data_IF_027562187198
#
_entry.id   IF_027562187198
#
_cell.length_a   1.000
_cell.length_b   1.000
_cell.length_c   1.000
_cell.angle_alpha   90.00
_cell.angle_beta   90.00
_cell.angle_gamma   90.00
#
_symmetry.space_group_name_H-M   'P 1'
#
loop_
_entity.id
_entity.type
_entity.pdbx_description
1 polymer ?
#
# COMPACT_ATOMS: atom_id res chain seq x y z
N UNK A 1 22.91 38.07 -10.56
CA UNK A 1 23.21 37.92 -11.93
C UNK A 1 23.53 36.09 -11.95
N UNK A 2 24.58 35.89 -10.76
CA UNK A 2 25.24 33.87 -10.82
C UNK A 2 23.54 33.44 -10.43
N UNK A 3 22.56 34.34 -9.45
CA UNK A 3 21.37 32.86 -9.38
C UNK A 3 20.41 32.34 -9.90
N UNK A 4 20.57 33.53 -11.64
CA UNK A 4 19.84 33.22 -12.58
C UNK A 4 20.20 32.21 -12.95
N UNK A 5 21.74 32.37 -13.62
CA UNK A 5 22.49 31.37 -14.41
C UNK A 5 22.39 30.09 -13.35
N UNK A 6 22.59 30.22 -12.24
CA UNK A 6 22.59 28.69 -11.37
C UNK A 6 21.52 28.36 -11.33
N UNK A 7 20.16 28.71 -11.30
CA UNK A 7 18.95 28.14 -11.44
C UNK A 7 18.58 27.31 -12.75
N UNK A 8 18.87 28.53 -13.84
CA UNK A 8 18.93 27.86 -15.03
C UNK A 8 19.78 26.88 -15.12
N UNK A 9 20.69 26.97 -15.27
CA UNK A 9 21.72 25.69 -14.63
C UNK A 9 21.37 24.12 -13.90
N UNK A 10 20.78 24.52 -12.72
CA UNK A 10 19.81 23.74 -12.02
C UNK A 10 18.46 23.17 -12.96
N UNK A 11 17.82 23.78 -13.69
CA UNK A 11 16.82 23.66 -14.20
C UNK A 11 17.24 22.58 -15.36
N UNK A 12 17.91 22.76 -16.44
CA UNK A 12 18.71 22.14 -17.42
C UNK A 12 18.84 20.91 -16.92
N UNK A 13 20.07 20.60 -15.78
CA UNK A 13 20.41 19.50 -15.10
C UNK A 13 19.65 18.85 -15.05
N UNK A 14 18.66 19.70 -14.32
CA UNK A 14 16.85 18.46 -14.07
C UNK A 14 16.09 18.14 -15.41
N UNK A 15 15.79 18.66 -15.86
CA UNK A 15 15.70 18.14 -17.17
C UNK A 15 16.05 16.93 -17.55
N UNK A 16 17.42 17.17 -17.60
CA UNK A 16 18.33 15.86 -18.61
C UNK A 16 17.98 14.82 -17.42
N UNK A 17 19.17 15.13 -16.32
CA UNK A 17 18.79 13.45 -15.39
C UNK A 17 18.07 13.48 -14.74
N UNK A 18 17.06 14.25 -14.32
CA UNK A 18 15.83 14.01 -13.48
C UNK A 18 14.89 13.53 -14.19
N UNK A 19 14.88 14.03 -15.33
CA UNK A 19 13.47 13.30 -16.46
C UNK A 19 13.25 11.78 -16.60
N UNK A 20 14.55 10.99 -16.07
CA UNK A 20 14.98 9.77 -16.72
C UNK A 20 14.86 9.09 -15.09
N UNK A 21 15.21 9.82 -13.83
CA UNK A 21 14.69 9.36 -12.31
C UNK A 21 13.39 9.33 -12.46
N UNK A 22 12.67 10.36 -12.98
CA UNK A 22 11.06 10.25 -12.52
C UNK A 22 10.51 9.32 -13.56
N UNK A 23 10.96 9.17 -14.54
CA UNK A 23 10.30 7.94 -15.41
C UNK A 23 10.75 6.62 -14.81
N UNK A 24 11.55 6.40 -13.80
CA UNK A 24 11.60 5.38 -13.01
C UNK A 24 11.65 5.25 -11.85
N UNK A 25 10.88 6.40 -10.83
CA UNK A 25 10.48 6.50 -10.32
C UNK A 25 8.30 6.22 -10.53
N UNK A 26 8.19 6.62 -11.89
CA UNK A 26 7.28 6.77 -11.63
C UNK A 26 6.66 4.82 -12.05
N UNK A 27 8.08 4.38 -13.12
CA UNK A 27 7.54 2.75 -13.17
C UNK A 27 7.57 1.70 -11.86
N UNK A 28 8.50 2.26 -10.84
CA UNK A 28 8.35 2.12 -9.40
C UNK A 28 7.12 2.05 -8.85
N UNK A 29 6.54 3.24 -8.66
CA UNK A 29 5.36 3.34 -8.44
C UNK A 29 3.54 2.44 -8.87
N UNK A 30 4.43 2.30 -10.39
CA UNK A 30 3.20 1.43 -11.03
C UNK A 30 3.44 0.25 -10.56
N UNK A 31 4.71 -0.07 -11.00
CA UNK A 31 5.13 -1.68 -10.16
C UNK A 31 4.63 -2.15 -8.60
N UNK A 32 4.79 -0.89 -7.68
CA UNK A 32 4.46 -1.17 -6.31
C UNK A 32 2.72 -1.26 -6.37
N UNK A 33 1.88 -0.41 -6.67
CA UNK A 33 0.64 -0.60 -7.41
C UNK A 33 0.29 -1.95 -7.58
N UNK A 34 0.51 -2.15 -9.23
CA UNK A 34 -0.09 -3.65 -9.64
C UNK A 34 0.22 -4.77 -8.65
N UNK A 35 1.57 -4.56 -7.98
CA UNK A 35 1.91 -5.86 -7.06
C UNK A 35 0.40 -5.51 -5.87
N UNK A 36 0.33 -5.00 -5.49
CA UNK A 36 -0.06 -4.97 -4.36
C UNK A 36 -1.68 -4.27 -4.52
N UNK A 37 -2.22 -4.35 -5.45
CA UNK A 37 -3.56 -4.60 -6.35
C UNK A 37 -4.03 -6.08 -6.25
N UNK A 38 -2.78 -6.99 -7.24
CA UNK A 38 -3.27 -8.60 -7.31
C UNK A 38 -3.21 -8.90 -6.34
N UNK A 39 -2.07 -8.58 -5.11
CA UNK A 39 -1.87 -9.75 -3.83
C UNK A 39 -3.10 -9.09 -3.19
N UNK A 40 -3.32 -7.64 -2.94
CA UNK A 40 -4.52 -7.52 -1.89
C UNK A 40 -5.94 -7.66 -2.42
N UNK A 41 -5.85 -7.74 -4.00
CA UNK A 41 -7.54 -8.61 -4.26
C UNK A 41 -7.28 -10.05 -3.80
N UNK A 42 -6.41 -10.97 -4.24
CA UNK A 42 -6.44 -11.79 -4.22
C UNK A 42 -6.83 -12.40 -2.53
N UNK A 43 -5.98 -11.62 -1.57
CA UNK A 43 -6.24 -11.91 -0.27
C UNK A 43 -7.40 -11.41 -0.04
N UNK A 44 -7.58 -10.05 -0.08
CA UNK A 44 -8.90 -9.60 0.51
C UNK A 44 -10.40 -10.39 0.00
N UNK A 45 -9.98 -11.37 -1.61
CA UNK A 45 -11.34 -12.25 -1.61
C UNK A 45 -11.09 -13.36 -0.82
N UNK A 46 -10.02 -13.74 -0.13
CA UNK A 46 -9.94 -14.96 1.00
C UNK A 46 -10.30 -14.27 2.26
N UNK A 47 -10.12 -13.28 2.36
CA UNK A 47 -10.49 -12.56 3.62
C UNK A 47 -12.09 -12.44 3.54
N UNK A 48 -12.39 -11.82 3.09
CA UNK A 48 -13.76 -11.94 2.54
C UNK A 48 -14.71 -12.99 2.67
N UNK A 49 -14.48 -14.10 1.59
CA UNK A 49 -14.77 -15.64 2.21
C UNK A 49 -14.77 -15.84 3.46
N UNK A 50 -13.70 -16.13 4.25
CA UNK A 50 -14.03 -16.14 5.47
C UNK A 50 -14.80 -15.32 6.46
N UNK A 51 -14.46 -14.28 6.21
CA UNK A 51 -15.87 -13.54 7.08
C UNK A 51 -17.20 -13.84 6.65
N UNK A 52 -17.50 -13.95 5.67
CA UNK A 52 -18.85 -14.48 5.10
C UNK A 52 -19.24 -15.70 5.62
N UNK A 53 -18.20 -17.12 5.59
CA UNK A 53 -18.88 -18.44 5.76
C UNK A 53 -18.63 -18.73 7.15
N UNK A 54 -18.13 -17.92 7.84
CA UNK A 54 -17.24 -17.78 9.64
C UNK A 54 -18.33 -17.07 10.17
N UNK A 55 -19.23 -17.55 11.21
CA UNK A 55 -20.07 -17.01 11.60
C UNK A 55 -19.55 -17.42 13.71
N UNK A 56 -18.43 -17.12 13.78
CA UNK A 56 -17.56 -17.81 14.76
C UNK A 56 -16.73 -16.42 15.11
N UNK A 57 -16.35 -16.46 16.53
CA UNK A 57 -15.36 -15.12 16.79
C UNK A 57 -14.53 -14.76 15.83
N UNK A 58 -14.01 -15.47 15.78
CA UNK A 58 -12.46 -15.20 14.73
C UNK A 58 -12.88 -14.49 13.96
N UNK A 59 -13.84 -14.29 12.97
CA UNK A 59 -14.36 -13.71 12.17
C UNK A 59 -14.49 -12.28 12.83
N UNK A 60 -15.06 -12.21 13.44
CA UNK A 60 -15.40 -10.72 14.41
C UNK A 60 -13.80 -10.29 14.60
N UNK A 61 -12.93 -10.97 15.39
CA UNK A 61 -11.63 -10.84 15.57
C UNK A 61 -10.91 -10.20 13.65
N UNK A 62 -10.94 -10.83 13.01
CA UNK A 62 -9.92 -10.80 12.09
C UNK A 62 -10.70 -9.20 11.23
N UNK A 63 -12.60 -9.23 11.42
CA UNK A 63 -13.08 -7.94 11.11
C UNK A 63 -12.73 -7.06 11.63
N UNK A 64 -12.44 -6.81 12.82
CA UNK A 64 -12.51 -5.74 13.76
C UNK A 64 -10.59 -5.34 13.59
N UNK A 65 -10.00 -6.46 12.73
CA UNK A 65 -7.86 -6.01 13.12
C UNK A 65 -8.52 -5.48 11.38
N UNK A 66 -9.18 -6.01 10.62
CA UNK A 66 -9.26 -5.18 8.73
C UNK A 66 -9.14 -4.33 9.39
N UNK A 67 -10.85 -3.44 9.72
CA UNK A 67 -11.11 -2.34 10.07
C UNK A 67 -10.32 -1.34 10.94
N UNK A 68 -9.62 -1.41 12.18
CA UNK A 68 -8.33 -0.78 12.52
C UNK A 68 -7.39 -0.32 11.28
N UNK A 69 -7.00 -1.32 10.73
CA UNK A 69 -5.78 -0.93 9.50
C UNK A 69 -7.21 -0.02 8.67
N UNK A 70 -8.13 0.14 8.34
CA UNK A 70 -8.34 0.83 7.28
C UNK A 70 -8.96 2.29 8.22
N UNK A 71 -8.83 2.33 9.26
CA UNK A 71 -9.17 3.20 9.93
C UNK A 71 -7.70 4.72 10.04
N UNK A 72 -6.63 3.89 10.21
CA UNK A 72 -5.51 4.22 10.38
C UNK A 72 -5.07 4.70 8.57
N UNK A 73 -4.96 6.44 8.72
CA UNK A 73 -4.36 6.65 7.10
C UNK A 73 -3.19 5.93 6.84
N UNK A 74 -3.34 6.26 5.45
CA UNK A 74 -2.13 4.99 4.82
C UNK A 74 -0.66 5.29 5.13
N UNK A 75 -0.57 7.07 4.96
CA UNK A 75 0.90 7.18 5.40
C UNK A 75 1.29 7.16 6.29
N UNK A 76 0.65 6.95 7.70
CA UNK A 76 0.84 6.38 9.04
C UNK A 76 1.09 5.03 9.19
N UNK A 77 0.37 4.06 8.67
CA UNK A 77 0.45 2.77 8.20
C UNK A 77 1.99 2.71 7.69
N UNK A 78 2.22 3.35 6.76
CA UNK A 78 3.68 3.56 6.21
C UNK A 78 4.57 3.41 6.94
N UNK A 79 4.77 4.50 8.22
CA UNK A 79 5.24 5.25 8.54
C UNK A 79 6.34 4.17 9.64
N UNK A 80 4.84 3.66 10.35
CA UNK A 80 4.74 2.81 11.32
C UNK A 80 5.32 1.31 10.78
N UNK A 81 5.43 0.50 10.31
CA UNK A 81 5.65 -0.24 9.58
C UNK A 81 6.87 -0.34 9.51
N UNK A 82 7.37 0.59 8.42
CA UNK A 82 8.64 1.10 8.22
C UNK A 82 9.83 1.02 8.97
N UNK A 83 9.02 1.52 10.36
CA UNK A 83 9.89 2.10 11.89
C UNK A 83 9.62 0.25 12.44
N UNK A 84 8.93 -0.26 12.19
CA UNK A 84 8.50 -1.09 13.23
C UNK A 84 9.39 -2.77 13.02
N UNK A 85 9.38 -2.89 11.17
CA UNK A 85 10.28 -3.95 10.90
C UNK A 85 11.65 -3.68 11.54
N UNK A 86 12.60 -3.21 11.23
CA UNK A 86 14.19 -3.01 12.18
C UNK A 86 13.90 -4.06 13.33
N UNK A 87 12.84 -3.16 13.70
CA UNK A 87 12.89 -3.33 15.26
C UNK A 87 13.09 -4.97 15.87
N UNK A 88 12.33 -5.20 14.78
CA UNK A 88 11.71 -7.26 14.87
C UNK A 88 12.97 -8.04 14.24
N UNK A 89 13.64 -7.27 13.42
CA UNK A 89 15.55 -8.22 12.90
C UNK A 89 14.81 -7.96 11.23
N UNK A 90 13.45 -7.37 10.65
CA UNK A 90 13.28 -7.30 9.27
C UNK A 90 13.73 -5.86 8.90
N UNK A 91 15.03 -6.12 7.99
CA UNK A 91 15.17 -4.71 7.04
C UNK A 91 14.56 -4.78 5.88
N UNK A 92 13.55 -3.82 5.48
CA UNK A 92 12.77 -3.65 4.50
C UNK A 92 12.86 -2.16 4.13
N UNK A 93 13.01 -1.87 2.78
CA UNK A 93 13.63 -0.70 2.42
C UNK A 93 12.35 -0.08 2.14
N UNK A 94 12.13 1.07 1.69
CA UNK A 94 10.66 1.87 0.96
C UNK A 94 9.98 1.30 0.16
N UNK A 95 10.12 1.03 -0.34
CA UNK A 95 9.68 0.32 -1.46
C UNK A 95 8.83 -0.93 -0.91
N UNK A 96 9.52 -2.09 -0.48
CA UNK A 96 8.77 -3.39 0.45
C UNK A 96 7.76 -2.56 1.20
N UNK A 97 8.28 -2.02 1.82
CA UNK A 97 7.06 -1.60 3.42
C UNK A 97 6.57 -0.61 2.80
N UNK A 98 6.39 -0.40 1.77
CA UNK A 98 5.23 0.20 1.24
C UNK A 98 4.15 -0.57 0.55
N UNK A 99 4.75 -1.57 0.08
CA UNK A 99 4.12 -2.78 -1.18
C UNK A 99 3.03 -3.68 0.23
N UNK A 100 4.20 -3.75 0.94
CA UNK A 100 3.36 -4.47 2.21
C UNK A 100 1.91 -4.07 2.59
N UNK A 101 2.76 -2.98 2.88
CA UNK A 101 1.22 -2.04 3.54
C UNK A 101 0.23 -1.62 2.69
N UNK A 102 0.29 -1.44 1.18
CA UNK A 102 -0.74 -1.32 0.69
C UNK A 102 -1.13 -2.01 -0.15
N UNK A 103 -0.31 -3.89 0.48
CA UNK A 103 -1.25 -4.77 -0.29
C UNK A 103 -1.82 -5.06 1.15
N UNK A 104 -1.77 -5.05 2.66
CA UNK A 104 -2.73 -4.96 3.52
C UNK A 104 -3.73 -4.27 3.68
N UNK A 105 -3.49 -2.78 2.93
CA UNK A 105 -4.70 -1.75 3.17
C UNK A 105 -5.84 -2.46 1.86
N UNK A 106 -5.29 -2.82 0.59
CA UNK A 106 -5.79 -2.99 0.01
C UNK A 106 -6.84 -4.55 -0.05
N UNK A 107 -6.30 -5.13 0.79
CA UNK A 107 -6.60 -6.68 1.03
C UNK A 107 -7.91 -6.37 2.31
N UNK A 108 -7.83 -5.50 2.62
CA UNK A 108 -9.30 -4.99 3.72
C UNK A 108 -9.96 -4.41 3.22
N UNK A 109 -9.57 -3.54 2.16
CA UNK A 109 -10.82 -2.89 1.20
C UNK A 109 -11.93 -4.25 0.87
N UNK A 110 -10.74 -5.10 -0.03
CA UNK A 110 -11.28 -5.60 -0.86
C UNK A 110 -12.26 -7.02 -0.13
N UNK A 111 -12.01 -7.27 1.01
CA UNK A 111 -12.25 -7.67 1.97
C UNK A 111 -13.49 -7.71 2.65
N UNK A 112 -13.63 -6.64 2.70
CA UNK A 112 -14.89 -5.79 2.95
C UNK A 112 -15.91 -5.80 1.36
N UNK A 113 -15.55 -4.92 0.49
CA UNK A 113 -16.44 -5.25 -0.64
C UNK A 113 -16.90 -6.19 -1.19
N UNK A 114 -16.10 -7.43 -1.33
CA UNK A 114 -16.49 -8.93 -1.68
C UNK A 114 -17.55 -9.11 -0.38
N UNK A 115 -17.00 -9.33 0.77
CA UNK A 115 -17.85 -9.37 2.10
C UNK A 115 -19.38 -9.59 1.76
N UNK A 116 -20.18 -7.86 1.17
CA UNK A 116 -21.03 -7.38 1.32
C UNK A 116 -21.48 -7.45 -0.17
N UNK A 117 -21.02 -8.24 -1.04
CA UNK A 117 -21.38 -8.22 -2.55
C UNK A 117 -21.99 -9.64 -2.07
N UNK A 118 -21.10 -10.81 -1.30
CA UNK A 118 -21.71 -12.22 -0.78
C UNK A 118 -23.13 -11.80 -0.26
N UNK A 119 -22.92 -10.86 0.72
CA UNK A 119 -24.34 -10.68 1.72
C UNK A 119 -25.36 -10.12 0.58
N UNK A 120 -25.49 -9.17 -0.09
CA UNK A 120 -26.36 -8.84 -0.96
C UNK A 120 -26.93 -10.10 -1.87
N UNK A 121 -26.11 -11.07 -2.59
CA UNK A 121 -26.45 -12.22 -3.20
C UNK A 121 -27.63 -12.70 -2.21
N UNK A 122 -27.22 -13.29 -1.27
CA UNK A 122 -27.91 -13.98 -0.32
C UNK A 122 -29.62 -13.36 0.04
#
# INVERSE_FOLDING_TARGET
MDSNSSSIQFFTSFQSSDFFYILDAAFNTLLISCVSIILGTILGILFGWVLHVSKWKGAATLGLFLDIFRSIPLIIQIILFYNFFPLIGIYLDAFEAGTVVLTIYCSSLMAFVFRGGLDSVE
#
